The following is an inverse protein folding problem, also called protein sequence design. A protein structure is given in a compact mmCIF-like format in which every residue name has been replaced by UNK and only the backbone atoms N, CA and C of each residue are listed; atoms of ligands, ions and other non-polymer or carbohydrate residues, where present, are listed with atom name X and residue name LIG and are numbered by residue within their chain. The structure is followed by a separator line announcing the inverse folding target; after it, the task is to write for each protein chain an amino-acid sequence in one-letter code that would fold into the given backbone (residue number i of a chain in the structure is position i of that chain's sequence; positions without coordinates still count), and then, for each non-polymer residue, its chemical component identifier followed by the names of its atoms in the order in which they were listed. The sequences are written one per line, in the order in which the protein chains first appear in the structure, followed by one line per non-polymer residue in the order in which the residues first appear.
data_IF_741878028879
#
_entry.id   IF_741878028879
#
_cell.length_a   1.000
_cell.length_b   1.000
_cell.length_c   1.000
_cell.angle_alpha   90.00
_cell.angle_beta   90.00
_cell.angle_gamma   90.00
#
_symmetry.space_group_name_H-M   'P 1'
#
loop_
_entity.id
_entity.type
_entity.pdbx_description
1 polymer ?
#
# COMPACT_ATOMS: atom_id res chain seq x y z
N UNK A 1 -21.09 1.85 -15.54
CA UNK A 1 -20.83 2.88 -14.33
C UNK A 1 -20.40 2.01 -13.35
N UNK A 2 -21.38 1.44 -12.61
CA UNK A 2 -20.67 0.70 -11.66
C UNK A 2 -19.51 -0.46 -11.21
N UNK A 3 -19.15 -1.06 -12.08
CA UNK A 3 -17.91 -1.14 -11.95
C UNK A 3 -16.70 -0.18 -11.84
N UNK A 4 -16.54 0.31 -12.32
CA UNK A 4 -15.80 1.48 -12.43
C UNK A 4 -15.61 2.34 -11.05
N UNK A 5 -16.68 2.47 -10.03
CA UNK A 5 -17.08 3.00 -8.83
C UNK A 5 -16.83 1.81 -7.81
N UNK A 6 -16.63 0.59 -8.06
CA UNK A 6 -15.86 -0.40 -7.03
C UNK A 6 -14.49 -0.15 -7.14
N UNK A 7 -14.21 -0.53 -8.76
CA UNK A 7 -12.38 -0.46 -8.53
C UNK A 7 -12.11 0.70 -8.19
N UNK A 8 -12.61 1.89 -8.24
CA UNK A 8 -11.74 2.95 -7.09
C UNK A 8 -11.85 2.68 -5.85
N UNK A 9 -12.80 2.34 -5.15
CA UNK A 9 -13.42 2.51 -4.13
C UNK A 9 -12.09 1.02 -3.61
N UNK A 10 -11.75 0.31 -4.28
CA UNK A 10 -11.08 -0.85 -3.85
C UNK A 10 -9.60 0.04 -3.43
N UNK A 11 -8.70 0.80 -5.02
CA UNK A 11 -7.94 1.14 -4.39
C UNK A 11 -7.58 1.92 -3.02
N UNK A 12 -8.98 2.89 -2.75
CA UNK A 12 -8.99 3.34 -1.67
C UNK A 12 -9.02 2.65 -0.46
N UNK A 13 -9.41 1.74 -0.32
CA UNK A 13 -9.42 0.88 0.67
C UNK A 13 -7.75 0.13 0.92
N UNK A 14 -7.32 -0.19 -0.01
CA UNK A 14 -5.93 -0.67 -0.40
C UNK A 14 -4.78 0.30 0.28
N UNK A 15 -5.13 1.60 -0.11
CA UNK A 15 -4.37 3.32 0.29
C UNK A 15 -4.36 2.91 1.67
N UNK A 16 -5.33 2.66 2.57
CA UNK A 16 -6.05 2.58 3.56
C UNK A 16 -5.36 1.43 4.49
N UNK A 17 -5.29 0.13 3.87
CA UNK A 17 -4.43 -0.51 4.48
C UNK A 17 -3.02 -0.41 4.56
N UNK A 18 -2.70 -0.33 3.30
CA UNK A 18 -0.90 0.03 3.53
C UNK A 18 -0.52 0.92 4.73
N UNK A 19 -1.35 2.12 4.75
CA UNK A 19 -0.79 3.26 5.46
C UNK A 19 -1.13 2.59 7.19
N UNK A 20 -2.16 1.74 7.38
CA UNK A 20 -2.45 1.54 8.96
C UNK A 20 -1.72 0.39 8.72
N UNK A 21 -1.48 -0.83 8.47
CA UNK A 21 -0.88 -2.45 7.84
C UNK A 21 0.94 -2.31 8.25
N UNK A 22 1.50 -1.21 7.78
CA UNK A 22 2.74 -1.19 7.74
C UNK A 22 3.11 0.26 8.52
N UNK A 23 2.75 0.42 9.34
CA UNK A 23 2.92 1.67 10.06
C UNK A 23 3.17 3.23 9.60
N UNK A 24 2.87 3.21 8.43
CA UNK A 24 3.44 4.42 7.54
C UNK A 24 2.62 5.96 7.71
N UNK A 25 1.88 6.51 9.03
CA UNK A 25 1.79 7.11 9.71
C UNK A 25 2.48 8.04 9.20
N UNK A 26 4.44 8.24 9.97
CA UNK A 26 5.44 8.55 9.57
C UNK A 26 6.16 8.14 9.09
N UNK A 27 6.86 8.66 7.89
CA UNK A 27 8.24 8.64 7.15
C UNK A 27 9.38 9.03 8.44
N UNK A 28 9.95 7.46 8.97
CA UNK A 28 11.01 8.18 9.48
C UNK A 28 12.80 8.41 8.80
N UNK A 29 12.41 8.79 7.57
CA UNK A 29 13.49 9.26 6.66
C UNK A 29 13.36 10.93 6.46
N UNK A 30 14.15 11.37 6.76
CA UNK A 30 13.71 13.04 6.00
C UNK A 30 14.33 13.28 5.04
N UNK A 31 14.90 12.58 3.78
CA UNK A 31 15.47 12.86 2.80
C UNK A 31 15.14 12.42 1.79
N UNK A 32 14.45 13.28 0.73
CA UNK A 32 13.17 12.78 -0.56
C UNK A 32 14.03 11.43 -1.11
N UNK A 33 14.77 11.42 -1.19
CA UNK A 33 15.39 9.70 -2.03
C UNK A 33 15.31 8.66 -0.91
N UNK A 34 15.67 8.93 0.37
CA UNK A 34 15.10 7.82 1.13
C UNK A 34 13.59 7.49 1.20
N UNK A 35 12.78 8.47 1.52
CA UNK A 35 10.92 8.06 1.36
C UNK A 35 10.61 7.36 0.27
N UNK A 36 11.08 7.72 -0.75
CA UNK A 36 11.02 7.18 -2.01
C UNK A 36 11.17 5.89 -1.87
N UNK A 37 12.46 4.97 -1.50
CA UNK A 37 12.60 4.08 -1.13
C UNK A 37 12.24 3.10 -0.12
N UNK A 38 11.81 3.64 0.80
CA UNK A 38 10.44 3.20 1.75
C UNK A 38 9.55 3.12 1.01
N UNK A 39 8.97 3.73 0.59
CA UNK A 39 7.54 4.03 0.00
C UNK A 39 7.41 2.66 -1.16
N UNK A 40 8.65 2.49 -2.12
CA UNK A 40 8.58 0.90 -3.13
C UNK A 40 8.79 0.06 -1.97
N UNK A 41 9.49 0.27 -0.93
CA UNK A 41 9.75 -1.50 -0.12
C UNK A 41 7.90 -1.81 0.96
N UNK A 42 7.55 -0.54 1.42
CA UNK A 42 6.06 -0.93 1.46
C UNK A 42 5.31 -1.38 0.41
N UNK A 43 5.10 -0.56 -0.57
CA UNK A 43 4.27 -1.44 -1.73
C UNK A 43 4.94 -2.66 -2.42
N UNK A 44 6.14 -3.23 -2.12
CA UNK A 44 6.69 -4.42 -2.34
C UNK A 44 5.64 -5.78 -1.28
N UNK A 45 5.90 -4.94 -0.16
CA UNK A 45 5.44 -6.01 1.23
C UNK A 45 3.87 -6.20 0.76
N UNK A 46 2.83 -5.20 0.60
CA UNK A 46 2.11 -5.32 0.69
C UNK A 46 1.41 -5.97 -0.52
N UNK A 47 2.12 -5.77 -1.84
CA UNK A 47 1.83 -6.70 -2.89
C UNK A 47 2.15 -8.19 -2.82
N UNK A 48 3.51 -8.15 -1.79
CA UNK A 48 3.64 -10.03 -1.33
C UNK A 48 2.57 -10.59 -0.14
N UNK A 49 2.17 -9.46 0.91
CA UNK A 49 1.08 -10.31 1.48
C UNK A 49 0.09 -10.23 0.60
N UNK A 50 -0.90 -9.80 -0.42
CA UNK A 50 -1.85 -10.00 -0.99
C UNK A 50 -1.97 -10.86 -1.93
N UNK A 51 -0.43 -11.31 -2.38
CA UNK A 51 -0.12 -12.83 -3.36
C UNK A 51 -0.24 -13.84 -2.17
N UNK A 52 0.43 -13.78 -1.51
CA UNK A 52 0.77 -14.89 0.09
C UNK A 52 -0.54 -15.03 0.20
N UNK A 53 -2.00 -14.28 0.52
CA UNK A 53 -3.33 -14.46 1.13
C UNK A 53 -4.40 -14.88 0.00
N UNK A 54 -3.93 -14.96 -1.16
CA UNK A 54 -4.68 -15.54 -3.10
C UNK A 54 -4.09 -16.67 -2.89
N UNK A 55 -3.27 -17.35 -2.35
CA UNK A 55 -2.26 -18.41 -2.72
C UNK A 55 -2.96 -19.74 -1.38
N UNK A 56 -3.26 -18.91 -1.04
CA UNK A 56 -3.82 -20.00 0.80
C UNK A 56 -5.67 -20.06 0.46
#
# INVERSE_FOLDING_TARGET
IKNLYKQRWQIEVDFRNIKSTLGLKYFSCKTPKMVIKETISFYCIFNAIYTFYFCK
#
